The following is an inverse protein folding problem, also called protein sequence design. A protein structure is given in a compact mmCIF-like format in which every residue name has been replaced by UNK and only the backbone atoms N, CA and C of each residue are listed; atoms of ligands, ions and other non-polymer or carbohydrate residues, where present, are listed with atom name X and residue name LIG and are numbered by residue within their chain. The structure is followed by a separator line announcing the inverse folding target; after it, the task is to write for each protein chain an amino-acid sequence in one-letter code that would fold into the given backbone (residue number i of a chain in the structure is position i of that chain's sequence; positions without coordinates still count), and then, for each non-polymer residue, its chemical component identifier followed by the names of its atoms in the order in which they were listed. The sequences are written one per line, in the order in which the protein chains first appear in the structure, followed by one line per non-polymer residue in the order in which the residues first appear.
data_IF_435226194216
#
_entry.id   IF_435226194216
#
_cell.length_a   1.000
_cell.length_b   1.000
_cell.length_c   1.000
_cell.angle_alpha   90.00
_cell.angle_beta   90.00
_cell.angle_gamma   90.00
#
_symmetry.space_group_name_H-M   'P 1'
#
loop_
_entity.id
_entity.type
_entity.pdbx_description
1 polymer ?
#
# COMPACT_ATOMS: atom_id res chain seq x y z
N UNK A 1 6.35 -11.34 10.44
CA UNK A 1 7.38 -11.18 9.52
C UNK A 1 6.66 -9.36 9.66
N UNK A 2 7.05 -8.33 10.06
CA UNK A 2 6.44 -6.73 9.61
C UNK A 2 5.82 -6.79 8.32
N UNK A 3 4.52 -6.47 8.35
CA UNK A 3 3.48 -6.13 6.53
C UNK A 3 4.49 -4.96 6.10
N UNK A 4 4.27 -4.93 5.20
CA UNK A 4 4.31 -3.74 4.36
C UNK A 4 3.61 -2.83 3.92
N UNK A 5 3.05 -1.59 3.57
CA UNK A 5 2.24 -0.32 3.08
C UNK A 5 2.57 0.52 1.96
N UNK A 6 1.10 0.31 1.60
CA UNK A 6 1.09 1.43 0.14
C UNK A 6 0.22 2.42 0.65
N UNK A 7 0.75 3.72 0.30
CA UNK A 7 0.43 4.94 0.63
C UNK A 7 -0.22 5.50 -0.22
N UNK A 8 -1.41 6.03 -0.56
CA UNK A 8 -2.01 6.57 -1.62
C UNK A 8 -2.34 7.70 -1.68
N UNK A 9 -1.87 9.12 -2.53
CA UNK A 9 -2.61 10.24 -2.70
C UNK A 9 -4.06 10.19 -2.91
N UNK A 10 -4.88 9.58 -2.90
CA UNK A 10 -6.31 9.80 -3.22
C UNK A 10 -7.37 8.82 -3.00
N UNK A 11 -7.73 8.85 -2.15
CA UNK A 11 -9.11 7.69 -1.71
C UNK A 11 -9.44 6.69 -2.98
N UNK A 12 -9.81 7.18 -4.26
CA UNK A 12 -9.81 6.34 -5.06
C UNK A 12 -9.24 5.56 -5.88
N UNK A 13 -7.85 5.96 -5.52
CA UNK A 13 -6.28 5.21 -6.03
C UNK A 13 -6.71 3.99 -4.72
N UNK A 14 -6.71 3.94 -3.92
CA UNK A 14 -6.34 3.31 -2.66
C UNK A 14 -7.89 1.90 -3.04
N UNK A 15 -9.11 2.52 -3.15
CA UNK A 15 -10.26 1.11 -3.49
C UNK A 15 -10.07 0.62 -4.93
N UNK A 16 -9.39 1.47 -5.94
CA UNK A 16 -8.80 0.80 -6.88
C UNK A 16 -7.55 -0.54 -6.95
N UNK A 17 -6.88 0.14 -6.18
CA UNK A 17 -5.56 -0.76 -5.70
C UNK A 17 -6.31 -2.03 -4.78
N UNK A 18 -7.32 -2.00 -3.72
CA UNK A 18 -7.98 -2.77 -2.95
C UNK A 18 -8.38 -3.92 -4.10
N UNK A 19 -9.49 -3.43 -4.94
CA UNK A 19 -10.48 -4.00 -6.10
C UNK A 19 -9.15 -5.07 -6.66
N UNK A 20 -7.92 -4.64 -7.33
CA UNK A 20 -7.27 -5.15 -8.05
C UNK A 20 -6.38 -6.61 -7.21
N UNK A 21 -5.97 -5.78 -6.30
CA UNK A 21 -4.98 -6.79 -5.19
C UNK A 21 -5.91 -7.95 -4.52
N UNK A 22 -7.21 -8.03 -4.59
CA UNK A 22 -8.25 -8.75 -3.83
C UNK A 22 -8.75 -9.75 -5.02
N UNK A 23 -8.80 -9.17 -6.27
CA UNK A 23 -9.32 -10.27 -7.58
C UNK A 23 -7.56 -10.46 -7.41
N UNK A 24 -6.81 -10.22 -7.48
CA UNK A 24 -5.50 -11.46 -7.63
C UNK A 24 -5.20 -11.89 -5.95
N UNK A 25 -6.07 -12.23 -5.68
CA UNK A 25 -5.99 -13.03 -4.36
C UNK A 25 -4.85 -12.55 -3.12
N UNK A 26 -4.75 -11.39 -3.38
CA UNK A 26 -3.48 -10.76 -2.34
C UNK A 26 -4.31 -10.71 -0.77
N UNK A 27 -3.57 -11.37 -0.29
CA UNK A 27 -4.11 -10.97 1.29
C UNK A 27 -3.88 -9.41 1.48
N UNK A 28 -4.70 -8.35 2.09
CA UNK A 28 -4.87 -7.02 2.21
C UNK A 28 -5.38 -6.48 3.18
N UNK A 29 -4.83 -5.61 3.71
CA UNK A 29 -6.13 -4.81 4.74
C UNK A 29 -6.13 -2.95 4.86
N UNK A 30 -7.25 -2.65 4.35
CA UNK A 30 -7.23 -1.22 4.66
C UNK A 30 -7.20 -0.77 5.56
N UNK A 31 -6.16 0.27 5.71
CA UNK A 31 -6.16 1.00 6.80
C UNK A 31 -6.35 3.12 6.93
N UNK A 32 -6.84 3.52 7.76
CA UNK A 32 -6.05 4.68 7.49
C UNK A 32 -4.93 5.13 7.92
N UNK A 33 -4.45 5.82 6.73
CA UNK A 33 -2.99 6.49 6.80
C UNK A 33 -2.51 7.34 7.97
N UNK A 34 -1.54 6.60 8.55
CA UNK A 34 -1.09 6.81 9.81
C UNK A 34 -0.13 8.45 9.71
N UNK A 35 -0.86 9.34 10.54
CA UNK A 35 -0.33 10.41 10.60
C UNK A 35 1.48 11.08 10.41
N UNK A 36 2.32 9.92 11.05
CA UNK A 36 3.59 9.72 10.41
C UNK A 36 3.61 9.77 9.27
N UNK A 37 3.08 9.39 8.29
CA UNK A 37 3.33 9.48 6.87
C UNK A 37 3.15 10.64 5.86
N UNK A 38 1.38 11.02 6.62
CA UNK A 38 0.82 12.30 5.81
C UNK A 38 0.18 12.87 6.79
N UNK A 39 -0.36 13.99 6.63
CA UNK A 39 -1.62 14.94 7.02
C UNK A 39 -2.67 15.38 5.79
N UNK A 40 -2.42 14.06 4.94
CA UNK A 40 -4.04 14.38 3.77
C UNK A 40 -3.40 13.26 2.85
N UNK A 41 -4.91 12.60 2.63
CA UNK A 41 -5.59 11.46 1.70
C UNK A 41 -5.38 10.30 2.52
N UNK A 42 -6.55 9.56 2.96
CA UNK A 42 -7.07 8.59 4.16
C UNK A 42 -6.81 7.69 3.77
N UNK A 43 -6.57 6.72 3.18
CA UNK A 43 -6.22 5.41 3.08
C UNK A 43 -4.87 4.35 2.90
N UNK A 44 -4.42 3.52 3.16
CA UNK A 44 -3.10 2.71 3.19
C UNK A 44 -3.69 1.13 2.96
N UNK A 45 -2.95 0.54 2.41
CA UNK A 45 -3.40 -0.74 2.04
C UNK A 45 -1.98 -1.67 3.05
N UNK A 46 -2.35 -2.39 3.76
CA UNK A 46 -1.32 -3.10 4.53
C UNK A 46 -1.24 -4.53 3.62
N UNK A 47 -0.34 -5.10 3.22
CA UNK A 47 -0.30 -6.46 2.70
C UNK A 47 1.30 -7.25 3.36
N UNK A 48 1.18 -8.96 3.07
CA UNK A 48 2.39 -9.51 3.88
C UNK A 48 3.80 -9.59 2.45
N UNK A 49 4.99 -9.30 3.09
CA UNK A 49 5.57 -9.04 2.32
C UNK A 49 6.32 -9.89 1.24
N UNK A 50 5.82 -11.04 1.85
CA UNK A 50 5.89 -12.55 0.25
C UNK A 50 4.96 -11.69 -1.27
N UNK A 51 4.51 -11.12 -0.74
CA UNK A 51 3.32 -10.43 -1.97
C UNK A 51 3.85 -9.49 -2.74
N UNK A 52 5.53 -8.66 -2.07
CA UNK A 52 5.57 -7.98 -2.93
C UNK A 52 5.60 -7.82 -4.11
N UNK A 53 6.65 -8.55 -4.64
CA UNK A 53 6.62 -9.01 -6.23
C UNK A 53 5.65 -8.80 -7.04
N UNK A 54 4.82 -9.41 -6.08
CA UNK A 54 2.71 -9.38 -7.30
C UNK A 54 2.64 -8.12 -6.90
N UNK A 55 2.01 -7.42 -6.21
CA UNK A 55 2.05 -6.22 -6.26
C UNK A 55 2.54 -5.10 -6.58
N UNK A 56 3.81 -5.09 -6.74
CA UNK A 56 4.52 -4.20 -7.52
C UNK A 56 4.26 -4.24 -9.12
N UNK A 57 4.00 -5.50 -9.16
CA UNK A 57 3.16 -5.96 -10.82
C UNK A 57 1.93 -5.78 -11.34
N UNK A 58 1.28 -5.67 -10.42
CA UNK A 58 -0.03 -5.11 -10.69
C UNK A 58 -0.03 -3.95 -10.28
N UNK A 59 0.39 -2.58 -9.59
CA UNK A 59 0.48 -1.74 -10.05
C UNK A 59 1.25 -0.71 -11.03
N UNK A 60 2.47 -1.68 -11.58
CA UNK A 60 3.22 -1.13 -12.85
C UNK A 60 1.88 -1.17 -13.78
N UNK A 61 1.21 -2.98 -14.47
CA UNK A 61 0.39 -2.79 -15.10
C UNK A 61 -0.54 -2.44 -15.14
N UNK A 62 -1.30 -2.21 -13.84
CA UNK A 62 -2.60 -1.32 -14.19
C UNK A 62 -2.67 0.50 -13.80
N UNK A 63 -1.27 0.64 -14.05
CA UNK A 63 -0.94 1.86 -13.76
C UNK A 63 -1.66 2.55 -12.26
N UNK A 64 -1.17 1.93 -11.49
CA UNK A 64 -1.73 2.54 -10.11
C UNK A 64 -0.93 3.95 -9.71
N UNK A 65 -1.50 4.82 -9.59
CA UNK A 65 -0.59 5.74 -8.75
C UNK A 65 -0.26 5.66 -7.29
N UNK A 66 0.51 5.34 -6.52
CA UNK A 66 0.79 5.45 -5.25
C UNK A 66 1.82 6.34 -4.74
N UNK A 67 1.34 6.65 -3.65
CA UNK A 67 2.32 8.02 -3.17
C UNK A 67 4.24 6.81 -2.84
N UNK A 68 3.80 5.91 -2.67
CA UNK A 68 5.29 4.97 -2.47
C UNK A 68 4.91 4.00 -1.60
N UNK A 69 5.75 3.18 -1.08
CA UNK A 69 6.17 1.72 -0.66
C UNK A 69 6.29 1.68 0.63
N UNK A 70 6.07 1.44 1.42
CA UNK A 70 6.74 1.92 3.28
C UNK A 70 6.56 0.32 3.88
N UNK A 71 7.47 0.22 4.62
CA UNK A 71 7.78 -0.75 5.63
C UNK A 71 8.15 -0.03 7.19
N UNK A 72 7.17 -0.78 7.90
CA UNK A 72 7.43 -0.85 9.39
C UNK A 72 8.99 -0.61 9.76
N UNK A 73 9.03 0.35 10.64
CA UNK A 73 10.70 0.39 11.44
C UNK A 73 10.47 0.78 12.93
N UNK A 74 11.37 0.82 13.33
CA UNK A 74 11.41 0.79 14.77
C UNK A 74 10.94 2.05 15.83
N UNK A 75 10.57 3.03 14.85
CA UNK A 75 10.58 4.49 14.71
C UNK A 75 9.87 5.07 14.33
N UNK A 76 8.78 4.51 13.42
CA UNK A 76 7.56 4.79 12.05
C UNK A 76 7.88 3.82 11.13
N UNK A 77 7.68 4.87 9.79
CA UNK A 77 7.61 4.01 8.40
C UNK A 77 8.58 4.14 7.59
N UNK A 78 9.41 3.14 6.84
CA UNK A 78 10.24 3.94 6.17
C UNK A 78 10.24 3.80 4.84
N UNK A 79 10.48 4.33 3.67
CA UNK A 79 9.87 4.42 2.06
C UNK A 79 11.14 3.48 1.58
N UNK A 80 10.44 2.40 0.71
CA UNK A 80 11.42 1.41 -0.10
C UNK A 80 11.12 0.92 -1.21
N UNK A 81 10.22 1.85 -2.03
CA UNK A 81 10.43 1.88 -3.69
C UNK A 81 11.78 2.92 -3.99
#
# INVERSE_FOLDING_TARGET
MDPLMIAFDSTQQALRAEMLLEYAEVEIDIRPTPKEITAGCALSIEFPQEALDEVKRIIDEEKVEIRGLFKRSSGGYERID
#
